data_IF_310175277818
#
_entry.id   IF_310175277818
#
_cell.length_a   1.000
_cell.length_b   1.000
_cell.length_c   1.000
_cell.angle_alpha   90.00
_cell.angle_beta   90.00
_cell.angle_gamma   90.00
#
_symmetry.space_group_name_H-M   'P 1'
#
loop_
_entity.id
_entity.type
_entity.pdbx_description
1 polymer ?
#
# COMPACT_ATOMS: atom_id res chain seq x y z
N UNK A 1 31.31 10.24 -43.94
CA UNK A 1 30.24 9.65 -43.14
C UNK A 1 30.44 9.05 -42.07
N UNK A 2 29.92 9.65 -41.32
CA UNK A 2 29.72 8.98 -39.86
C UNK A 2 28.55 7.93 -39.85
N UNK A 3 28.71 6.70 -39.28
CA UNK A 3 27.92 5.42 -39.15
C UNK A 3 26.78 6.20 -37.85
N UNK A 4 25.65 6.18 -37.80
CA UNK A 4 24.64 5.64 -37.07
C UNK A 4 24.43 4.58 -36.55
N UNK A 5 24.74 4.88 -34.78
CA UNK A 5 24.43 3.59 -33.98
C UNK A 5 23.08 4.41 -33.39
N UNK A 6 22.43 3.77 -33.72
CA UNK A 6 20.96 3.79 -33.01
C UNK A 6 20.56 3.21 -31.80
N UNK A 7 20.56 4.34 -31.25
CA UNK A 7 20.69 3.93 -29.41
C UNK A 7 18.87 3.77 -28.98
N UNK A 8 18.32 2.89 -28.96
CA UNK A 8 17.03 2.77 -28.53
C UNK A 8 16.55 3.87 -27.39
N UNK A 9 15.62 4.71 -27.45
CA UNK A 9 14.73 5.45 -26.50
C UNK A 9 14.78 4.77 -25.12
N UNK A 10 15.83 5.17 -23.93
CA UNK A 10 15.50 4.88 -22.81
C UNK A 10 14.78 6.08 -22.53
N UNK A 11 13.76 5.13 -22.00
CA UNK A 11 12.93 6.25 -21.84
C UNK A 11 13.19 6.39 -20.04
N UNK A 12 13.94 7.92 -19.47
CA UNK A 12 13.37 7.96 -17.94
C UNK A 12 12.52 8.10 -17.70
N UNK A 13 11.68 7.43 -16.74
CA UNK A 13 10.47 7.46 -16.13
C UNK A 13 11.59 8.07 -14.78
N UNK A 14 11.19 9.60 -14.99
CA UNK A 14 11.09 9.97 -13.61
C UNK A 14 10.64 9.50 -12.54
N UNK A 15 11.49 9.25 -11.65
CA UNK A 15 10.98 8.06 -10.02
C UNK A 15 10.03 8.80 -9.44
N UNK A 16 9.15 8.32 -8.77
CA UNK A 16 8.01 9.71 -8.03
C UNK A 16 8.40 9.84 -6.59
N UNK A 17 8.45 10.48 -6.11
CA UNK A 17 8.49 10.66 -4.79
C UNK A 17 7.11 10.25 -3.66
N UNK A 18 7.37 10.03 -2.66
CA UNK A 18 5.92 9.90 -1.81
C UNK A 18 5.48 10.80 -2.06
N UNK A 19 5.67 11.91 -2.36
CA UNK A 19 4.70 13.35 -2.04
C UNK A 19 3.93 13.26 -3.15
N UNK A 20 4.91 13.17 -4.30
CA UNK A 20 4.20 12.92 -5.71
C UNK A 20 3.10 11.84 -5.92
N UNK A 21 3.44 10.59 -5.41
CA UNK A 21 2.36 9.47 -5.47
C UNK A 21 1.10 9.43 -4.49
N UNK A 22 1.18 10.29 -3.21
CA UNK A 22 0.45 10.36 -2.81
C UNK A 22 -1.03 11.79 -2.86
N UNK A 23 -0.26 12.43 -4.10
CA UNK A 23 -1.12 13.28 -4.92
C UNK A 23 -1.61 12.60 -5.86
N UNK A 24 -1.22 12.11 -6.61
CA UNK A 24 -1.95 11.29 -7.87
C UNK A 24 -2.85 10.09 -7.37
N UNK A 25 -2.78 9.63 -6.23
CA UNK A 25 -3.41 8.63 -5.54
C UNK A 25 -4.82 9.18 -5.25
N UNK A 26 -5.78 9.14 -6.73
CA UNK A 26 -6.71 9.47 -6.31
C UNK A 26 -8.17 8.57 -5.99
N UNK A 27 -9.38 8.71 -5.37
CA UNK A 27 -10.03 7.78 -4.62
C UNK A 27 -10.51 6.77 -5.53
N UNK A 28 -10.35 5.51 -5.16
CA UNK A 28 -10.43 4.41 -6.28
C UNK A 28 -9.44 3.86 -6.62
N UNK A 29 -8.02 4.88 -6.56
CA UNK A 29 -6.84 4.56 -7.19
C UNK A 29 -6.15 3.21 -6.37
N UNK A 30 -6.21 2.28 -6.62
CA UNK A 30 -5.16 1.30 -5.44
C UNK A 30 -3.89 0.77 -6.52
N UNK A 31 -2.74 1.47 -5.23
CA UNK A 31 -1.30 0.91 -5.97
C UNK A 31 -0.51 0.96 -5.02
N UNK A 32 0.78 0.65 -5.28
CA UNK A 32 2.00 0.56 -4.21
C UNK A 32 3.01 1.56 -5.24
N UNK A 33 3.83 2.21 -4.21
CA UNK A 33 5.04 2.98 -4.48
C UNK A 33 6.34 2.19 -3.92
N UNK A 34 6.87 1.72 -4.85
CA UNK A 34 8.12 1.02 -4.56
C UNK A 34 9.44 1.11 -5.33
N UNK A 35 10.67 1.87 -4.38
CA UNK A 35 11.32 2.44 -4.84
C UNK A 35 11.35 3.71 -6.29
N UNK A 36 9.79 4.69 -5.75
CA UNK A 36 9.63 5.17 -6.55
C UNK A 36 9.00 5.26 -8.27
N UNK A 37 8.97 3.35 -8.43
CA UNK A 37 7.81 2.83 -9.70
C UNK A 37 6.49 2.71 -8.66
N UNK A 38 5.23 3.12 -9.44
CA UNK A 38 4.19 2.65 -9.52
C UNK A 38 3.70 1.65 -9.70
N UNK A 39 2.31 0.32 -8.76
CA UNK A 39 2.50 -0.84 -9.22
C UNK A 39 0.95 -0.78 -8.95
N UNK A 40 0.44 -0.46 -10.08
CA UNK A 40 -1.38 -0.37 -9.75
C UNK A 40 -2.04 -1.86 -9.64
N UNK A 41 -2.66 -2.10 -8.63
CA UNK A 41 -3.22 -3.40 -8.55
C UNK A 41 -4.88 -3.63 -9.39
N UNK A 42 -5.11 -5.01 -9.25
CA UNK A 42 -6.42 -5.28 -10.12
C UNK A 42 -7.39 -4.99 -9.47
N UNK A 43 -8.86 -4.71 -9.94
CA UNK A 43 -10.10 -5.08 -8.76
C UNK A 43 -9.95 -6.36 -8.19
N UNK A 44 -10.46 -5.93 -7.03
CA UNK A 44 -10.38 -7.16 -5.70
C UNK A 44 -11.34 -7.78 -6.18
N UNK A 45 -10.95 -9.62 -6.22
CA UNK A 45 -11.99 -10.38 -6.17
C UNK A 45 -13.13 -10.62 -5.08
N UNK A 46 -14.32 -11.10 -5.56
CA UNK A 46 -15.40 -11.61 -4.85
C UNK A 46 -14.57 -11.90 -3.20
N UNK A 47 -13.98 -12.95 -3.83
CA UNK A 47 -13.21 -14.21 -2.54
C UNK A 47 -12.85 -13.69 -1.67
N UNK A 48 -11.77 -12.65 -2.27
CA UNK A 48 -10.59 -12.02 -1.62
C UNK A 48 -11.68 -10.73 -0.70
N UNK A 49 -12.47 -10.19 -1.23
CA UNK A 49 -13.35 -9.41 -0.81
C UNK A 49 -14.27 -10.16 0.83
N UNK A 50 -14.69 -11.11 0.74
CA UNK A 50 -15.34 -12.06 1.71
C UNK A 50 -14.04 -11.98 2.74
N UNK A 51 -13.19 -12.91 2.39
CA UNK A 51 -12.24 -13.40 2.97
C UNK A 51 -11.89 -12.09 4.02
N UNK A 52 -11.34 -10.47 3.44
CA UNK A 52 -11.21 -9.53 3.76
C UNK A 52 -12.07 -9.16 5.11
N UNK A 53 -13.36 -8.93 4.95
CA UNK A 53 -14.31 -8.85 5.77
C UNK A 53 -14.51 -9.45 6.94
N UNK A 54 -13.89 -10.91 6.40
CA UNK A 54 -14.43 -11.73 7.77
C UNK A 54 -12.98 -11.34 9.05
N UNK A 55 -11.85 -11.37 8.39
CA UNK A 55 -10.71 -11.08 8.95
C UNK A 55 -11.25 -9.88 10.10
N UNK A 56 -11.03 -8.71 8.83
CA UNK A 56 -11.48 -7.27 9.60
C UNK A 56 -12.22 -7.44 10.93
N UNK A 57 -13.44 -7.96 10.68
CA UNK A 57 -14.32 -8.43 11.66
C UNK A 57 -14.28 -8.56 12.66
N UNK A 58 -13.13 -10.06 12.57
CA UNK A 58 -12.94 -10.61 13.90
C UNK A 58 -11.85 -9.43 14.75
N UNK A 59 -10.85 -9.06 13.98
CA UNK A 59 -9.97 -8.18 14.39
C UNK A 59 -10.16 -7.10 15.58
N UNK A 60 -10.66 -6.76 14.37
CA UNK A 60 -11.63 -5.19 15.08
C UNK A 60 -12.45 -5.19 16.10
N UNK A 61 -13.54 -6.55 16.18
CA UNK A 61 -13.89 -6.83 18.37
C UNK A 61 -12.60 -7.06 18.57
N UNK A 62 -12.02 -7.84 18.25
CA UNK A 62 -10.73 -7.85 19.77
C UNK A 62 -9.51 -6.97 19.73
N UNK A 63 -9.44 -5.95 18.76
CA UNK A 63 -8.93 -4.53 19.40
C UNK A 63 -9.42 -3.68 19.56
N UNK A 64 -11.10 -3.62 19.59
CA UNK A 64 -11.82 -2.78 20.27
C UNK A 64 -12.14 -2.94 21.86
N UNK A 65 -12.45 -4.13 21.86
CA UNK A 65 -12.37 -4.66 23.15
C UNK A 65 -11.63 -4.52 24.05
N UNK A 66 -10.24 -5.08 23.91
CA UNK A 66 -9.00 -5.01 24.34
C UNK A 66 -8.58 -3.40 24.37
N UNK A 67 -8.84 -2.64 23.85
CA UNK A 67 -8.18 -0.74 23.99
C UNK A 67 -6.92 -1.18 23.10
N UNK A 68 -6.73 -2.03 22.03
CA UNK A 68 -5.09 -2.11 21.63
C UNK A 68 -4.65 -1.38 20.74
N UNK A 69 -5.47 -0.52 20.07
CA UNK A 69 -4.74 0.28 18.76
C UNK A 69 -6.03 0.90 17.60
N UNK A 70 -5.86 0.88 16.71
CA UNK A 70 -6.36 1.24 15.38
C UNK A 70 -6.48 0.57 14.56
N UNK A 71 -7.22 -0.04 13.37
CA UNK A 71 -7.26 -1.05 12.19
C UNK A 71 -7.50 -0.51 11.79
N UNK A 72 -6.44 -0.04 10.35
CA UNK A 72 -7.41 0.33 9.43
C UNK A 72 -7.72 -0.72 7.81
N UNK A 73 -8.33 -0.75 7.45
CA UNK A 73 -9.13 -1.47 6.17
C UNK A 73 -9.30 -0.25 5.01
N UNK A 74 -9.13 -0.86 3.68
CA UNK A 74 -8.97 -0.28 2.54
C UNK A 74 -8.04 1.60 2.00
N UNK A 75 -6.73 0.17 2.10
CA UNK A 75 -6.09 1.04 1.24
C UNK A 75 -5.61 2.77 1.57
N UNK A 76 -5.51 2.37 3.00
CA UNK A 76 -4.93 4.27 4.12
C UNK A 76 -3.45 3.63 3.47
N UNK A 77 -2.87 4.95 2.73
CA UNK A 77 -1.43 4.68 2.25
C UNK A 77 -0.44 5.06 3.69
N UNK A 78 0.14 3.94 3.78
CA UNK A 78 1.60 3.35 4.52
C UNK A 78 3.04 4.12 3.88
N UNK A 79 3.58 5.10 4.15
CA UNK A 79 4.25 5.92 3.70
C UNK A 79 5.34 5.37 4.56
N UNK A 80 6.49 4.55 4.13
CA UNK A 80 7.95 3.68 4.91
C UNK A 80 9.03 4.71 4.46
N UNK A 81 9.16 5.79 2.88
CA UNK A 81 9.84 6.48 3.45
C UNK A 81 10.12 7.62 2.29
N UNK A 82 10.56 8.26 1.71
CA UNK A 82 10.71 9.14 -0.12
C UNK A 82 10.36 8.38 -0.49
N UNK A 83 9.85 7.47 -1.06
CA UNK A 83 9.79 6.34 -2.33
C UNK A 83 9.40 5.39 -2.19
N UNK A 84 8.82 4.69 -1.00
CA UNK A 84 7.85 3.76 -0.87
C UNK A 84 6.33 4.30 0.05
N UNK A 85 5.28 3.71 -0.67
CA UNK A 85 4.33 3.93 -0.28
C UNK A 85 3.71 2.77 -0.93
N UNK A 86 2.60 2.33 0.94
CA UNK A 86 2.37 0.48 0.35
C UNK A 86 0.65 1.07 0.89
N UNK A 87 -0.41 0.29 0.31
CA UNK A 87 -1.73 0.37 0.51
C UNK A 87 -1.72 -1.01 0.77
N UNK A 88 -2.04 -1.41 1.75
CA UNK A 88 -1.80 -3.09 2.38
C UNK A 88 -3.67 -3.32 2.39
N UNK A 89 -3.99 -4.55 2.48
CA UNK A 89 -5.29 -4.74 2.67
C UNK A 89 -5.55 -4.43 4.27
N UNK A 90 -5.10 -4.51 4.96
CA UNK A 90 -5.12 -4.40 6.36
C UNK A 90 -3.31 -3.81 6.95
N UNK A 91 -3.80 -2.66 7.98
CA UNK A 91 -2.76 -2.39 8.55
C UNK A 91 -3.64 -2.25 10.11
N UNK A 92 -2.13 -2.80 10.64
CA UNK A 92 -3.36 -2.03 12.44
C UNK A 92 -1.56 -1.62 13.10
N UNK A 93 -2.10 -0.31 14.30
CA UNK A 93 -0.82 0.52 14.81
C UNK A 93 -1.93 0.06 16.45
N UNK A 94 -1.21 0.06 17.35
CA UNK A 94 -1.09 -0.14 18.52
C UNK A 94 -1.26 1.54 19.13
N UNK A 95 -1.62 1.55 20.29
CA UNK A 95 -2.02 2.61 20.74
C UNK A 95 -1.18 4.14 21.00
N UNK A 96 -0.07 3.41 21.12
CA UNK A 96 1.01 4.26 21.24
C UNK A 96 1.23 4.71 19.86
N UNK A 97 1.03 4.67 19.06
CA UNK A 97 1.59 5.04 17.79
C UNK A 97 0.48 6.03 17.16
N UNK A 98 -0.74 6.63 17.70
CA UNK A 98 -1.51 7.43 17.21
C UNK A 98 -0.61 8.99 16.71
N UNK A 99 0.37 8.69 17.00
CA UNK A 99 1.01 10.28 16.76
C UNK A 99 1.77 10.05 14.99
N UNK A 100 1.56 8.87 14.59
CA UNK A 100 1.98 8.52 13.25
C UNK A 100 0.71 8.98 12.58
N UNK A 101 -0.44 8.89 12.73
CA UNK A 101 -2.04 8.82 11.85
C UNK A 101 -2.09 10.24 11.17
N UNK A 102 -2.02 10.51 9.69
CA UNK A 102 -2.44 12.21 9.43
C UNK A 102 -3.79 11.60 8.71
N UNK A 103 -3.72 13.11 8.24
CA UNK A 103 -5.32 12.87 7.75
C UNK A 103 -5.69 12.08 6.05
N UNK A 104 -4.47 11.83 5.81
CA UNK A 104 -4.56 11.33 4.28
C UNK A 104 -3.18 9.76 4.06
N UNK A 105 -2.72 10.00 4.84
CA UNK A 105 -1.74 8.64 5.14
C UNK A 105 -1.45 8.49 6.86
N UNK A 106 -0.58 7.21 6.99
CA UNK A 106 0.34 7.21 7.96
C UNK A 106 1.47 6.95 7.74
N UNK A 107 2.54 7.59 8.41
CA UNK A 107 4.18 7.55 8.35
C UNK A 107 4.58 6.50 9.23
N UNK A 108 5.43 5.63 8.46
CA UNK A 108 6.05 4.56 9.43
C UNK A 108 4.95 3.37 9.20
N UNK A 109 6.23 2.22 9.79
CA UNK A 109 5.45 1.09 9.24
C UNK A 109 3.93 0.39 10.38
N UNK A 110 3.28 -0.33 10.10
CA UNK A 110 2.13 -0.70 11.04
C UNK A 110 2.97 -1.61 11.93
N UNK A 111 2.35 -2.32 13.21
CA UNK A 111 2.70 -3.01 13.47
C UNK A 111 2.50 -4.53 13.52
N UNK A 112 1.11 -4.85 12.63
CA UNK A 112 0.89 -5.60 11.81
C UNK A 112 0.00 -5.21 10.76
N UNK A 113 0.74 -5.99 9.39
CA UNK A 113 -0.01 -6.17 8.51
C UNK A 113 -0.96 -7.71 8.10
N UNK A 114 -1.47 -7.14 6.95
CA UNK A 114 -2.87 -8.74 6.61
C UNK A 114 -2.90 -8.69 5.12
N UNK A 115 -2.14 -9.65 4.31
CA UNK A 115 -2.97 -9.52 2.63
C UNK A 115 -3.57 -10.25 2.73
N UNK A 116 -4.43 -10.46 1.34
CA UNK A 116 -5.00 -11.49 1.48
C UNK A 116 -4.74 -11.32 -0.28
N UNK A 117 -3.57 -12.73 -0.04
CA UNK A 117 -2.94 -13.41 -1.80
C UNK A 117 -4.50 -13.55 -2.65
N UNK A 118 -3.55 -12.84 -3.70
CA UNK A 118 -4.77 -13.17 -5.02
C UNK A 118 -3.51 -13.41 -6.01
N UNK A 119 -3.94 -14.82 -7.05
CA UNK A 119 -3.24 -15.24 -7.51
C UNK A 119 -1.79 -14.52 -8.19
N UNK A 120 -2.25 -13.34 -8.99
CA UNK A 120 -1.28 -12.48 -9.62
C UNK A 120 -0.77 -10.85 -8.89
N UNK A 121 -0.73 -11.28 -7.45
CA UNK A 121 0.13 -10.54 -6.56
C UNK A 121 0.73 -11.17 -5.36
N UNK A 122 0.97 -13.00 -5.52
CA UNK A 122 1.22 -13.66 -4.26
C UNK A 122 2.98 -13.70 -4.72
N UNK A 123 3.44 -12.94 -5.28
CA UNK A 123 5.07 -13.05 -5.44
C UNK A 123 5.43 -12.13 -4.30
N UNK A 124 4.80 -10.98 -4.78
CA UNK A 124 4.63 -9.40 -4.08
C UNK A 124 4.53 -9.38 -2.36
N UNK A 125 3.06 -10.34 -2.14
CA UNK A 125 2.14 -10.39 -0.60
C UNK A 125 2.86 -10.97 0.37
N UNK A 126 4.12 -11.67 -0.05
CA UNK A 126 4.56 -12.82 0.39
C UNK A 126 6.37 -12.56 1.17
N UNK A 127 6.45 -11.28 1.17
CA UNK A 127 8.17 -10.95 1.86
C UNK A 127 7.96 -9.34 2.52
#
# INVERSE_FOLDING_TARGET
>A
MPTRVSASASTEYELLTASDFLDWLEPGRRADLIDGEVFVHSPVSTRHAQLLNFVDRLMGIYIDRHGLGTLFREAVAVKLGGRNVFLPDLAFYTANRADAIRPTHVEGAPDLVVEVLSPRTAERDIG
#
